data_IF_682185638078
#
_entry.id   IF_682185638078
#
_cell.length_a   1.000
_cell.length_b   1.000
_cell.length_c   1.000
_cell.angle_alpha   90.00
_cell.angle_beta   90.00
_cell.angle_gamma   90.00
#
_symmetry.space_group_name_H-M   'P 1'
#
loop_
_entity.id
_entity.type
_entity.pdbx_description
1 polymer ?
#
# COMPACT_ATOMS: atom_id res chain seq x y z
N UNK A 1 6.12 -1.93 -11.21
CA UNK A 1 5.12 -1.32 -10.56
C UNK A 1 6.04 -0.31 -9.45
N UNK A 2 5.76 0.92 -9.39
CA UNK A 2 6.37 1.82 -8.99
C UNK A 2 5.35 2.46 -8.01
N UNK A 3 5.85 3.17 -6.67
CA UNK A 3 5.00 3.63 -5.36
C UNK A 3 5.64 4.86 -5.88
N UNK A 4 5.06 6.12 -6.73
CA UNK A 4 5.71 7.38 -6.45
C UNK A 4 4.75 8.62 -6.22
N UNK A 5 5.47 9.42 -5.02
CA UNK A 5 5.14 10.45 -4.37
C UNK A 5 4.73 11.76 -5.71
N UNK A 6 3.73 12.31 -5.06
CA UNK A 6 3.11 13.62 -6.40
C UNK A 6 4.57 14.36 -6.50
N UNK A 7 5.26 14.55 -5.55
CA UNK A 7 6.60 15.36 -5.83
C UNK A 7 7.82 14.53 -5.50
N UNK A 8 9.06 15.10 -6.12
CA UNK A 8 9.97 14.73 -5.99
C UNK A 8 10.60 13.49 -7.02
N UNK A 9 11.99 13.31 -6.93
CA UNK A 9 12.70 12.13 -7.41
C UNK A 9 12.57 12.07 -9.37
N UNK A 10 12.40 13.21 -9.25
CA UNK A 10 12.58 13.13 -10.46
C UNK A 10 13.82 13.34 -11.81
N UNK A 11 14.47 13.29 -10.76
CA UNK A 11 15.92 12.97 -11.38
C UNK A 11 16.24 11.16 -11.92
N UNK A 12 15.28 10.58 -11.10
CA UNK A 12 15.54 8.80 -11.14
C UNK A 12 14.77 8.52 -12.86
N UNK A 13 15.28 8.08 -13.86
CA UNK A 13 15.07 8.17 -14.95
C UNK A 13 13.97 7.13 -15.08
N UNK A 14 13.64 6.01 -14.39
CA UNK A 14 12.60 4.84 -14.27
C UNK A 14 11.30 6.15 -13.36
N UNK A 15 11.56 6.80 -13.08
CA UNK A 15 10.50 7.62 -12.06
C UNK A 15 10.09 8.83 -13.03
N UNK A 16 10.91 9.11 -13.82
CA UNK A 16 9.77 10.22 -14.90
C UNK A 16 9.63 9.66 -15.82
N UNK A 17 10.06 8.73 -16.25
CA UNK A 17 9.24 7.81 -17.42
C UNK A 17 7.98 7.21 -17.13
N UNK A 18 8.11 6.71 -15.68
CA UNK A 18 6.62 6.03 -15.26
C UNK A 18 5.30 6.92 -14.79
N UNK A 19 6.14 8.63 -14.77
CA UNK A 19 5.23 9.54 -14.37
C UNK A 19 4.89 9.78 -16.00
N UNK A 20 5.53 10.44 -16.70
CA UNK A 20 5.10 10.79 -18.57
C UNK A 20 4.23 9.61 -19.24
N UNK A 21 4.55 7.85 -19.05
CA UNK A 21 4.15 7.15 -19.91
C UNK A 21 2.90 6.64 -18.96
N UNK A 22 3.58 6.34 -17.56
CA UNK A 22 2.76 5.26 -16.69
C UNK A 22 1.27 5.45 -16.56
N UNK A 23 0.78 4.34 -16.12
CA UNK A 23 -1.04 4.35 -15.84
C UNK A 23 -1.03 4.55 -14.26
N UNK A 24 -1.41 5.20 -13.77
CA UNK A 24 -1.72 5.64 -12.65
C UNK A 24 -2.94 4.44 -12.26
N UNK A 25 -2.53 3.81 -10.50
CA UNK A 25 -3.46 3.14 -10.27
C UNK A 25 -4.79 3.86 -9.62
N UNK A 26 -4.71 5.15 -9.22
CA UNK A 26 -5.38 5.66 -7.97
C UNK A 26 -5.32 5.77 -6.48
N UNK A 27 -4.49 4.82 -5.93
CA UNK A 27 -4.03 4.11 -4.67
C UNK A 27 -3.04 4.92 -4.25
N UNK A 28 -3.70 5.17 -3.32
CA UNK A 28 -2.15 6.25 -2.43
C UNK A 28 -2.29 5.17 -1.24
N UNK A 29 -0.92 5.55 -0.43
CA UNK A 29 -0.85 4.38 0.99
C UNK A 29 -1.73 4.63 1.81
N UNK A 30 -2.49 6.03 1.93
CA UNK A 30 -2.40 6.29 3.19
C UNK A 30 -4.42 5.92 3.04
N UNK A 31 -4.77 5.84 1.59
CA UNK A 31 -6.01 5.05 1.57
C UNK A 31 -6.03 3.51 1.78
N UNK A 32 -4.74 3.11 0.75
CA UNK A 32 -4.58 1.70 1.28
C UNK A 32 -4.84 1.08 2.81
N UNK A 33 -3.94 1.89 3.46
CA UNK A 33 -3.90 1.60 4.59
C UNK A 33 -4.94 1.51 5.79
N UNK A 34 -5.53 2.82 5.52
CA UNK A 34 -6.94 3.37 6.52
C UNK A 34 -7.87 2.26 6.02
N UNK A 35 -8.64 1.90 4.53
CA UNK A 35 -9.19 0.60 4.27
C UNK A 35 -8.98 -0.54 5.00
N UNK A 36 -7.57 -1.04 4.54
CA UNK A 36 -7.35 -2.44 5.73
C UNK A 36 -7.65 -2.28 7.25
N UNK A 37 -7.11 -1.18 7.74
CA UNK A 37 -7.38 -1.11 8.84
C UNK A 37 -9.16 -1.19 9.56
N UNK A 38 -9.88 0.22 8.23
CA UNK A 38 -11.10 -0.12 8.67
C UNK A 38 -11.96 -1.58 8.47
N UNK A 39 -11.42 -1.74 7.38
CA UNK A 39 -12.04 -3.72 7.56
C UNK A 39 -11.60 -4.78 8.48
N UNK A 40 -10.72 -4.19 9.46
CA UNK A 40 -10.01 -5.30 10.71
C UNK A 40 -11.24 -4.75 11.96
N UNK A 41 -11.80 -3.30 11.78
CA UNK A 41 -12.51 -2.78 12.86
C UNK A 41 -13.81 -3.45 12.23
N UNK A 42 -13.93 -3.33 11.26
CA UNK A 42 -15.39 -3.96 10.81
C UNK A 42 -15.54 -5.93 11.10
N UNK A 43 -14.52 -6.54 10.54
CA UNK A 43 -14.30 -7.80 10.77
C UNK A 43 -14.65 -8.30 12.55
N UNK A 44 -14.07 -7.03 13.47
CA UNK A 44 -14.34 -7.32 15.21
C UNK A 44 -15.47 -7.20 15.72
N UNK A 45 -16.14 -5.95 15.26
CA UNK A 45 -17.10 -5.73 15.24
C UNK A 45 -18.48 -6.55 14.84
N UNK A 46 -18.33 -7.06 13.64
CA UNK A 46 -19.74 -8.38 12.82
C UNK A 46 -19.43 -9.27 13.69
N UNK A 47 -18.21 -9.97 14.45
CA UNK A 47 -17.97 -10.66 15.18
C UNK A 47 -18.59 -10.56 16.91
N UNK A 48 -18.65 -9.44 17.63
CA UNK A 48 -19.00 -8.91 18.98
C UNK A 48 -18.02 -9.05 19.27
N UNK A 49 -16.62 -8.58 18.62
CA UNK A 49 -15.74 -8.71 19.84
C UNK A 49 -15.70 -7.22 20.50
N UNK A 50 -15.44 -7.25 22.03
CA UNK A 50 -15.09 -5.84 22.14
C UNK A 50 -13.46 -5.97 22.32
N UNK A 51 -13.13 -4.45 22.24
CA UNK A 51 -11.38 -4.27 22.25
C UNK A 51 -10.84 -3.23 21.94
N UNK A 52 -9.78 -3.19 21.64
CA UNK A 52 -8.50 -2.48 21.35
C UNK A 52 -7.74 -2.85 20.27
N UNK A 53 -7.28 -2.08 18.72
CA UNK A 53 -6.88 -2.33 17.79
C UNK A 53 -6.05 -1.68 17.48
N UNK A 54 -4.41 -1.35 17.90
CA UNK A 54 -3.58 -0.75 17.68
C UNK A 54 -3.10 -1.21 16.59
N UNK A 55 -3.10 -0.06 15.18
CA UNK A 55 -2.09 -0.54 14.08
C UNK A 55 -0.48 0.83 13.73
N UNK A 56 0.07 0.49 13.31
CA UNK A 56 1.30 1.54 13.52
C UNK A 56 2.00 0.34 12.12
N UNK A 57 2.19 1.70 11.22
CA UNK A 57 3.05 0.91 10.10
C UNK A 57 4.30 2.06 9.99
N UNK A 58 5.30 2.00 10.42
CA UNK A 58 6.72 2.57 10.01
C UNK A 58 7.33 3.16 8.38
N UNK A 59 7.45 1.67 8.28
CA UNK A 59 8.03 1.65 6.56
C UNK A 59 7.32 0.78 5.92
N UNK A 60 7.28 0.62 4.70
CA UNK A 60 6.35 0.05 3.63
C UNK A 60 7.75 -0.38 3.04
N UNK A 61 7.70 -2.13 3.01
CA UNK A 61 8.44 -3.04 2.41
C UNK A 61 7.90 -3.56 0.86
N UNK A 62 7.22 -4.01 1.08
CA UNK A 62 6.17 -4.64 0.10
C UNK A 62 4.36 -4.37 0.07
N UNK A 63 4.27 -4.53 -0.97
CA UNK A 63 2.90 -3.68 -1.29
C UNK A 63 1.66 -4.49 -0.27
N UNK A 64 1.46 -5.72 0.22
CA UNK A 64 1.08 -6.03 1.53
C UNK A 64 0.91 -5.29 2.59
N UNK A 65 2.17 -4.25 3.26
CA UNK A 65 1.98 -3.91 3.94
C UNK A 65 1.26 -2.49 3.95
N UNK A 66 1.03 -2.09 3.19
CA UNK A 66 -0.37 -1.04 2.59
C UNK A 66 -1.40 -1.63 2.30
N UNK A 67 -2.00 -2.41 2.61
CA UNK A 67 -3.03 -3.15 1.91
C UNK A 67 -3.26 -3.43 0.39
N UNK A 68 -1.95 -3.81 -0.31
CA UNK A 68 -2.23 -3.87 -1.77
C UNK A 68 -1.72 -5.33 -1.88
N UNK A 69 -2.05 -6.18 -2.81
CA UNK A 69 -2.26 -7.49 -4.01
C UNK A 69 -1.82 -7.04 -5.36
N UNK A 70 -0.93 -7.67 -5.42
CA UNK A 70 -0.82 -7.93 -7.18
C UNK A 70 -0.77 -9.60 -7.64
N UNK A 71 -1.93 -9.77 -8.66
CA UNK A 71 -2.54 -11.03 -8.62
C UNK A 71 -1.34 -12.01 -8.99
N UNK A 72 -1.84 -13.23 -8.57
CA UNK A 72 -0.23 -13.98 -9.06
C UNK A 72 0.53 -13.96 -10.54
N UNK A 73 -0.47 -13.94 -11.33
CA UNK A 73 -0.77 -14.24 -12.64
C UNK A 73 0.18 -12.35 -12.95
N UNK A 74 -0.39 -11.35 -12.18
CA UNK A 74 0.19 -10.54 -13.21
C UNK A 74 1.97 -10.62 -12.77
N UNK A 75 2.07 -10.88 -10.98
CA UNK A 75 3.29 -10.86 -10.71
C UNK A 75 4.51 -11.97 -11.17
N UNK A 76 3.67 -13.05 -11.98
CA UNK A 76 4.50 -14.25 -13.07
C UNK A 76 5.31 -13.29 -13.86
N UNK A 77 4.02 -12.55 -14.67
CA UNK A 77 4.21 -11.31 -16.11
C UNK A 77 5.54 -10.72 -15.60
N UNK A 78 5.39 -9.82 -14.94
CA UNK A 78 6.84 -8.95 -14.21
C UNK A 78 7.32 -9.07 -14.41
N UNK A 79 7.96 -10.84 -13.72
CA UNK A 79 9.01 -10.96 -13.07
C UNK A 79 9.26 -11.54 -14.39
N UNK A 80 8.86 -12.42 -15.40
CA UNK A 80 9.43 -13.13 -16.07
C UNK A 80 9.68 -12.09 -17.39
N UNK A 81 9.48 -11.05 -17.25
CA UNK A 81 10.18 -9.81 -18.62
C UNK A 81 11.16 -9.23 -18.20
N UNK A 82 11.38 -9.59 -16.39
CA UNK A 82 12.81 -8.50 -15.60
C UNK A 82 11.84 -7.10 -15.09
N UNK A 83 10.63 -7.07 -15.07
CA UNK A 83 10.23 -6.09 -14.65
C UNK A 83 10.23 -6.11 -12.88
N UNK A 84 10.04 -5.06 -12.09
CA UNK A 84 10.33 -4.94 -10.84
C UNK A 84 9.31 -3.61 -10.28
N UNK A 85 8.68 -4.90 -9.08
CA UNK A 85 7.96 -3.74 -7.94
C UNK A 85 8.48 -3.28 -6.79
N UNK A 86 8.46 -2.03 -7.06
CA UNK A 86 9.13 -1.09 -5.85
C UNK A 86 7.97 -0.34 -5.17
N UNK A 87 7.36 -0.90 -4.23
CA UNK A 87 6.49 -0.55 -3.39
C UNK A 87 7.26 -0.12 -2.09
N UNK A 88 8.25 0.82 -1.87
CA UNK A 88 8.78 1.33 -0.22
C UNK A 88 8.51 2.69 -0.50
N UNK A 89 8.30 2.68 1.15
CA UNK A 89 8.73 4.40 1.74
C UNK A 89 8.61 3.97 3.06
N UNK A 90 8.50 5.76 3.51
CA UNK A 90 8.65 5.68 5.12
C UNK A 90 6.99 6.39 4.99
N UNK A 91 6.32 5.39 6.01
CA UNK A 91 4.84 6.47 5.97
C UNK A 91 4.47 6.87 7.87
N UNK A 92 4.92 6.17 9.10
CA UNK A 92 4.74 6.35 10.01
C UNK A 92 3.25 6.60 9.98
N UNK A 93 2.32 5.96 10.42
CA UNK A 93 1.27 5.59 10.53
C UNK A 93 0.85 5.04 11.83
N UNK A 94 0.02 5.33 12.77
CA UNK A 94 -0.44 4.72 13.87
C UNK A 94 -2.17 5.26 14.16
N UNK A 95 -2.71 4.01 14.07
CA UNK A 95 -3.97 3.87 13.77
C UNK A 95 -4.60 3.09 14.93
N UNK A 96 -5.45 4.00 15.90
CA UNK A 96 -5.98 3.36 17.14
C UNK A 96 -7.47 3.01 17.13
N UNK A 97 -8.65 2.20 17.07
CA UNK A 97 -9.47 1.81 17.05
C UNK A 97 -9.90 0.87 18.75
N UNK A 98 -11.18 1.45 19.28
CA UNK A 98 -11.88 0.79 20.85
C UNK A 98 -12.89 0.48 19.97
N UNK A 99 -13.22 -1.00 20.13
CA UNK A 99 -15.16 -1.19 19.84
C UNK A 99 -15.50 -1.60 21.20
N UNK A 100 -16.64 -1.43 21.58
CA UNK A 100 -17.14 -1.25 22.35
C UNK A 100 -18.74 -2.50 22.31
#
# INVERSE_FOLDING_TARGET
>A
VLAIPPSGFEADPWIAEARAKGVATGIRFLEAVTAGFAARVEDKACRGESGEIDFRVRMVKQPSDVNVEIPPQALKYITGRGGRIVVKGPLFLGLRARIF
#
